data_IF_724753720245
#
_entry.id   IF_724753720245
#
_cell.length_a   1.000
_cell.length_b   1.000
_cell.length_c   1.000
_cell.angle_alpha   90.00
_cell.angle_beta   90.00
_cell.angle_gamma   90.00
#
_symmetry.space_group_name_H-M   'P 1'
#
loop_
_entity.id
_entity.type
_entity.pdbx_description
1 polymer ?
#
# COMPACT_ATOMS: atom_id res chain seq x y z
N UNK A 1 16.22 8.97 5.47
CA UNK A 1 16.97 9.21 4.25
C UNK A 1 18.44 8.73 3.86
N UNK A 2 19.39 9.08 4.65
CA UNK A 2 20.66 8.46 4.36
C UNK A 2 20.64 6.93 3.68
N UNK A 3 19.76 6.23 3.66
CA UNK A 3 19.68 4.65 3.57
C UNK A 3 18.55 4.66 1.94
N UNK A 4 18.48 5.91 1.65
CA UNK A 4 17.98 5.89 0.14
C UNK A 4 16.08 5.13 0.32
N UNK A 5 15.77 4.95 1.35
CA UNK A 5 14.23 4.45 1.69
C UNK A 5 13.31 5.46 2.04
N UNK A 6 12.85 6.38 1.12
CA UNK A 6 11.87 6.95 1.66
C UNK A 6 10.52 6.39 0.74
N UNK A 7 9.53 6.39 1.66
CA UNK A 7 7.92 5.51 1.18
C UNK A 7 7.11 6.97 1.83
N UNK A 8 6.18 6.97 0.75
CA UNK A 8 5.04 7.74 1.39
C UNK A 8 3.23 7.51 0.82
N UNK A 9 2.63 7.55 1.96
CA UNK A 9 1.35 6.76 1.51
C UNK A 9 0.51 8.14 1.42
N UNK A 10 -0.95 7.83 1.11
CA UNK A 10 -2.02 8.71 1.20
C UNK A 10 -2.64 8.76 2.77
N UNK A 11 -2.98 9.70 3.37
CA UNK A 11 -3.52 9.32 4.99
C UNK A 11 -4.91 8.84 4.79
N UNK A 12 -5.70 8.34 4.00
CA UNK A 12 -6.89 7.61 3.79
C UNK A 12 -6.07 6.36 3.95
N UNK A 13 -5.02 5.61 3.92
CA UNK A 13 -4.94 4.18 4.40
C UNK A 13 -4.43 4.29 5.58
N UNK A 14 -4.25 4.81 6.65
CA UNK A 14 -4.11 5.00 8.07
C UNK A 14 -5.62 5.32 8.82
N UNK A 15 -6.39 6.58 7.78
CA UNK A 15 -7.54 6.82 8.34
C UNK A 15 -9.23 6.74 7.90
N UNK A 16 -9.25 5.53 7.26
CA UNK A 16 -9.95 4.74 6.38
C UNK A 16 -9.77 2.95 7.02
N UNK A 17 -10.63 2.40 7.97
CA UNK A 17 -10.03 1.18 8.25
C UNK A 17 -10.46 0.48 7.66
N UNK A 18 -10.88 0.60 6.34
CA UNK A 18 -11.23 -0.50 5.72
C UNK A 18 -9.74 -1.05 4.84
N UNK A 19 -9.04 0.55 4.74
CA UNK A 19 -8.35 0.75 4.09
C UNK A 19 -6.61 0.00 4.82
N UNK A 20 -6.72 -0.01 6.44
CA UNK A 20 -5.63 -0.05 6.69
C UNK A 20 -4.84 -1.78 6.36
N UNK A 21 -5.80 -2.67 5.67
CA UNK A 21 -4.78 -3.61 5.42
C UNK A 21 -3.65 -3.31 4.23
N UNK A 22 -4.17 -2.15 3.36
CA UNK A 22 -3.24 -1.83 2.32
C UNK A 22 -1.49 -1.18 3.17
N UNK A 23 -2.36 -0.25 3.87
CA UNK A 23 -1.13 0.36 4.79
C UNK A 23 0.18 -0.77 5.36
N UNK A 24 -0.59 -2.02 6.17
CA UNK A 24 0.06 -3.02 6.53
C UNK A 24 0.60 -3.76 5.82
N UNK A 25 0.19 -4.17 4.53
CA UNK A 25 0.88 -4.83 3.28
C UNK A 25 2.08 -4.01 2.87
N UNK A 26 2.55 -2.70 2.61
CA UNK A 26 2.85 -1.82 2.50
C UNK A 26 4.09 -1.84 3.54
N UNK A 27 3.61 -1.61 4.92
CA UNK A 27 4.80 -1.37 5.81
C UNK A 27 5.38 -2.88 5.86
N UNK A 28 5.11 -4.06 5.60
CA UNK A 28 5.52 -5.28 5.67
C UNK A 28 6.51 -5.59 4.62
N UNK A 29 6.24 -5.17 3.29
CA UNK A 29 6.90 -5.02 2.33
C UNK A 29 8.20 -4.16 2.43
N UNK A 30 8.09 -3.15 2.82
CA UNK A 30 9.10 -2.27 3.04
C UNK A 30 9.71 -2.68 4.11
N UNK A 31 9.55 -3.37 5.19
CA UNK A 31 10.46 -3.48 6.43
C UNK A 31 11.16 -5.08 5.88
N UNK A 32 10.29 -5.57 5.08
CA UNK A 32 10.87 -7.24 4.77
C UNK A 32 10.65 -7.89 3.87
N UNK A 33 11.10 -7.07 3.10
CA UNK A 33 11.32 -7.56 1.10
C UNK A 33 11.22 -8.85 0.70
N UNK A 34 12.33 -9.36 1.43
CA UNK A 34 12.39 -11.17 1.13
C UNK A 34 11.65 -12.17 1.69
N UNK A 35 10.79 -11.43 2.83
CA UNK A 35 9.81 -12.41 3.06
C UNK A 35 8.11 -12.06 3.01
N UNK A 36 8.14 -10.79 1.96
CA UNK A 36 7.10 -10.08 1.57
C UNK A 36 6.37 -10.29 -0.15
N UNK A 37 7.26 -10.81 -0.59
CA UNK A 37 8.11 -11.00 -1.84
C UNK A 37 6.63 -11.25 -2.59
N UNK A 38 5.82 -11.95 -1.92
CA UNK A 38 4.36 -12.82 -2.33
C UNK A 38 3.21 -11.72 -2.00
N UNK A 39 3.48 -10.87 -1.38
CA UNK A 39 2.36 -9.55 -1.11
C UNK A 39 2.06 -8.36 -2.19
N UNK A 40 1.16 -8.74 -2.65
CA UNK A 40 0.78 -7.53 -3.98
C UNK A 40 -0.22 -6.42 -3.73
N UNK A 41 0.10 -5.18 -2.71
CA UNK A 41 -0.71 -4.31 -2.14
C UNK A 41 -1.66 -3.80 -3.24
N UNK A 42 -0.96 -3.73 -4.73
CA UNK A 42 -2.00 -3.31 -6.20
C UNK A 42 -3.30 -3.75 -6.07
N UNK A 43 -2.70 -5.73 -5.90
CA UNK A 43 -4.10 -7.01 -6.00
C UNK A 43 -5.13 -6.56 -5.18
N UNK A 44 -4.33 -6.13 -4.08
CA UNK A 44 -5.71 -5.84 -3.17
C UNK A 44 -6.26 -4.98 -3.19
N UNK A 45 -5.88 -3.74 -3.65
CA UNK A 45 -6.26 -2.60 -4.16
C UNK A 45 -7.34 -2.75 -4.77
N UNK A 46 -7.01 -3.86 -6.14
CA UNK A 46 -7.93 -4.27 -6.83
C UNK A 46 -9.06 -4.71 -6.60
N UNK A 47 -9.00 -5.93 -5.53
CA UNK A 47 -10.06 -6.61 -5.16
C UNK A 47 -10.94 -5.67 -4.48
N UNK A 48 -10.48 -4.80 -3.66
CA UNK A 48 -11.15 -3.44 -2.71
C UNK A 48 -12.62 -2.98 -3.68
N UNK A 49 -11.23 -2.66 -4.35
CA UNK A 49 -12.51 -1.71 -5.82
C UNK A 49 -13.39 -2.18 -6.45
N UNK A 50 -13.05 -3.95 -6.72
CA UNK A 50 -14.02 -4.72 -7.42
C UNK A 50 -15.08 -5.31 -6.33
N UNK A 51 -14.81 -5.63 -5.17
CA UNK A 51 -15.86 -6.75 -4.11
C UNK A 51 -16.76 -5.50 -3.40
N UNK A 52 -16.41 -4.29 -2.86
CA UNK A 52 -16.72 -3.26 -1.71
C UNK A 52 -17.33 -2.02 -2.45
N UNK A 53 -16.23 -1.57 -3.15
CA UNK A 53 -16.54 0.00 -3.92
C UNK A 53 -17.43 0.21 -4.23
N UNK A 54 -18.27 1.36 -4.72
CA UNK A 54 -19.22 1.14 -5.75
C UNK A 54 -18.46 2.53 -6.61
N UNK A 55 -17.75 3.14 -6.15
CA UNK A 55 -17.06 3.86 -6.74
C UNK A 55 -15.61 3.79 -6.76
N UNK A 56 -14.49 2.87 -7.85
CA UNK A 56 -13.11 3.23 -7.82
C UNK A 56 -12.36 3.92 -7.44
N UNK A 57 -11.16 3.80 -6.40
CA UNK A 57 -10.37 4.76 -5.85
C UNK A 57 -8.91 4.36 -6.54
N UNK A 58 -8.88 5.30 -7.36
CA UNK A 58 -7.17 4.83 -8.81
C UNK A 58 -6.26 5.18 -7.43
N UNK A 59 -5.25 4.38 -8.16
CA UNK A 59 -3.95 3.96 -6.91
C UNK A 59 -2.84 4.69 -8.33
N UNK A 60 -1.64 4.60 -7.87
CA UNK A 60 -1.35 4.06 -6.23
C UNK A 60 -1.45 5.25 -5.13
N UNK A 61 -2.09 4.23 -4.10
CA UNK A 61 -2.26 5.39 -2.70
C UNK A 61 -0.95 5.38 -2.59
N UNK A 62 0.10 5.11 -2.43
CA UNK A 62 1.63 4.98 -2.46
C UNK A 62 2.38 5.49 -3.00
N UNK A 63 3.68 6.16 -2.56
CA UNK A 63 4.86 5.89 -3.54
C UNK A 63 6.00 5.60 -2.79
N UNK A 64 7.20 5.32 -3.79
CA UNK A 64 8.37 5.38 -3.00
C UNK A 64 9.69 5.70 -4.10
N UNK A 65 10.55 6.72 -2.95
CA UNK A 65 11.81 6.88 -3.78
C UNK A 65 12.63 5.61 -4.05
N UNK A 66 13.23 5.22 -4.66
CA UNK A 66 14.40 4.50 -4.92
C UNK A 66 15.19 5.64 -5.54
N UNK A 67 16.37 5.58 -5.25
CA UNK A 67 17.77 6.22 -5.60
C UNK A 67 19.47 5.90 -5.56
#
# INVERSE_FOLDING_TARGET
VRSKRVHGIWTGLIAVPPLNILFIELAAKWLHPERCEDIDPSATLAEINERFLGTPIEGPLWASLEG
#
